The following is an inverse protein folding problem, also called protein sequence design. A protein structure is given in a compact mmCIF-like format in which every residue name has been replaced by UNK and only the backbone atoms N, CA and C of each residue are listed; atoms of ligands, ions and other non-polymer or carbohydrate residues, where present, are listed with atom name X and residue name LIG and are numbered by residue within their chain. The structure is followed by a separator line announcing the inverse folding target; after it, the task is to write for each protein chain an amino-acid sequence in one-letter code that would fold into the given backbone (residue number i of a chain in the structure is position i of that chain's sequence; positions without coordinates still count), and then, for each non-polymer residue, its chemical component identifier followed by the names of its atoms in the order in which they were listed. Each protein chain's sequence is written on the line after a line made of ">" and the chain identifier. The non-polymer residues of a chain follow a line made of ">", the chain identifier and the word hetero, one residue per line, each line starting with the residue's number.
data_IF_032233544884
#
_entry.id   IF_032233544884
#
_cell.length_a   1.000
_cell.length_b   1.000
_cell.length_c   1.000
_cell.angle_alpha   90.00
_cell.angle_beta   90.00
_cell.angle_gamma   90.00
#
_symmetry.space_group_name_H-M   'P 1'
#
loop_
_entity.id
_entity.type
_entity.pdbx_description
1 polymer ?
#
# COMPACT_ATOMS: atom_id res chain seq x y z
N UNK A 1 -23.64 -6.65 12.17
CA UNK A 1 -22.08 -6.79 12.54
C UNK A 1 -21.80 -7.13 10.79
N UNK A 2 -20.93 -6.33 10.22
CA UNK A 2 -20.59 -6.75 8.85
C UNK A 2 -19.58 -7.89 8.50
N UNK A 3 -20.33 -9.05 8.04
CA UNK A 3 -19.29 -9.93 7.92
C UNK A 3 -17.99 -9.36 7.13
N UNK A 4 -16.93 -9.72 7.74
CA UNK A 4 -15.53 -9.19 6.52
C UNK A 4 -15.77 -10.20 5.44
N UNK A 5 -15.58 -10.27 4.34
CA UNK A 5 -15.94 -11.04 3.18
C UNK A 5 -14.55 -10.52 2.30
N UNK A 6 -13.78 -12.00 2.89
CA UNK A 6 -12.18 -11.85 2.64
C UNK A 6 -12.20 -11.98 0.75
N UNK A 7 -13.51 -12.40 0.09
CA UNK A 7 -12.91 -12.41 -1.27
C UNK A 7 -13.77 -11.12 -2.13
N UNK A 8 -13.60 -10.04 -1.28
CA UNK A 8 -14.39 -8.64 -1.73
C UNK A 8 -13.26 -8.28 -2.56
N UNK A 9 -13.36 -7.59 -4.18
CA UNK A 9 -12.25 -7.39 -4.63
C UNK A 9 -11.86 -6.07 -4.60
N UNK A 10 -12.45 -5.17 -3.38
CA UNK A 10 -11.57 -3.69 -3.33
C UNK A 10 -11.84 -4.18 -1.30
N UNK A 11 -11.84 -5.58 -0.76
CA UNK A 11 -11.45 -5.69 0.71
C UNK A 11 -9.66 -5.76 0.65
N UNK A 12 -9.01 -5.43 1.81
CA UNK A 12 -7.84 -5.46 1.91
C UNK A 12 -7.94 -5.60 3.42
N UNK A 13 -7.28 -6.81 3.93
CA UNK A 13 -6.36 -6.47 5.52
C UNK A 13 -5.06 -6.22 5.38
N UNK A 14 -4.71 -5.06 5.95
CA UNK A 14 -3.61 -4.49 6.50
C UNK A 14 -2.75 -3.73 7.58
N UNK A 15 -2.05 -4.04 8.24
CA UNK A 15 -1.66 -3.49 9.53
C UNK A 15 -3.03 -3.78 10.52
N UNK A 16 -3.07 -5.34 10.55
CA UNK A 16 -4.65 -5.63 11.26
C UNK A 16 -5.48 -5.01 11.15
N UNK A 17 -5.86 -4.44 10.24
CA UNK A 17 -7.14 -3.83 10.04
C UNK A 17 -7.99 -4.04 8.51
N UNK A 18 -9.17 -3.79 8.28
CA UNK A 18 -9.80 -4.38 7.49
C UNK A 18 -10.32 -2.92 6.63
N UNK A 19 -9.50 -3.04 5.75
CA UNK A 19 -9.74 -1.70 4.49
C UNK A 19 -10.43 -1.70 3.52
N UNK A 20 -11.80 -1.06 3.38
CA UNK A 20 -12.25 -0.83 2.00
C UNK A 20 -12.13 0.18 1.11
N UNK A 21 -11.33 -0.36 0.26
CA UNK A 21 -10.87 0.41 -1.14
C UNK A 21 -12.14 0.78 -2.04
N UNK A 22 -11.78 2.36 -2.49
CA UNK A 22 -12.99 2.92 -3.66
C UNK A 22 -12.90 2.50 -4.83
N UNK A 23 -11.58 1.81 -5.17
CA UNK A 23 -11.01 0.86 -6.28
C UNK A 23 -10.15 -0.22 -5.93
N UNK A 24 -10.41 -1.18 -6.81
CA UNK A 24 -9.46 -2.24 -7.48
C UNK A 24 -7.84 -1.69 -7.58
N UNK A 25 -7.80 -1.01 -8.02
CA UNK A 25 -6.55 -0.07 -8.21
C UNK A 25 -5.59 0.48 -6.77
N UNK A 26 -6.70 0.72 -5.82
CA UNK A 26 -6.51 1.33 -3.94
C UNK A 26 -6.17 -0.08 -3.81
N UNK A 27 -6.50 -1.25 -4.06
CA UNK A 27 -5.93 -2.13 -3.25
C UNK A 27 -5.01 -2.89 -3.72
N UNK A 28 -4.69 -2.79 -5.00
CA UNK A 28 -3.57 -3.10 -5.62
C UNK A 28 -2.37 -2.47 -4.93
N UNK A 29 -2.48 -1.12 -4.80
CA UNK A 29 -1.02 -0.27 -4.21
C UNK A 29 -0.75 -0.61 -2.82
N UNK A 30 -2.60 -0.98 -1.95
CA UNK A 30 -2.07 -1.46 -0.61
C UNK A 30 -1.35 -2.60 -0.47
N UNK A 31 -1.61 -3.55 -1.31
CA UNK A 31 -1.42 -4.69 -1.03
C UNK A 31 0.59 -4.83 -1.74
N UNK A 32 0.75 -3.99 -2.70
CA UNK A 32 2.27 -3.54 -3.17
C UNK A 32 3.15 -2.69 -2.13
N UNK A 33 1.87 -1.78 -1.24
CA UNK A 33 2.33 -1.55 0.08
C UNK A 33 2.84 -2.34 1.01
N UNK A 34 2.18 -3.27 1.83
CA UNK A 34 2.63 -4.38 2.38
C UNK A 34 3.48 -5.40 2.04
N UNK A 35 3.87 -5.89 0.56
CA UNK A 35 4.93 -6.19 -0.27
C UNK A 35 6.28 -5.33 0.37
N UNK A 36 5.94 -4.11 0.19
CA UNK A 36 7.25 -2.76 0.76
C UNK A 36 7.97 -3.20 2.16
N UNK A 37 6.70 -3.71 3.07
CA UNK A 37 6.83 -3.68 4.56
C UNK A 37 7.16 -5.50 4.77
N UNK A 38 6.95 -6.20 3.90
CA UNK A 38 7.49 -7.77 3.98
C UNK A 38 9.00 -7.77 3.66
N UNK A 39 9.17 -7.14 2.34
CA UNK A 39 10.42 -6.88 1.51
C UNK A 39 10.71 -5.37 1.13
N UNK A 40 11.69 -5.03 1.67
CA UNK A 40 12.24 -3.68 1.39
C UNK A 40 12.58 -3.81 0.02
N UNK A 41 13.29 -4.89 -0.47
CA UNK A 41 14.08 -4.99 -2.04
C UNK A 41 12.62 -5.09 -2.83
N UNK A 42 11.40 -5.11 -2.87
CA UNK A 42 10.61 -5.08 -3.67
C UNK A 42 10.17 -3.56 -4.06
N UNK A 43 10.77 -2.51 -3.03
CA UNK A 43 10.24 -1.24 -3.64
C UNK A 43 11.26 -1.16 -4.95
N UNK A 44 12.52 -1.61 -4.90
CA UNK A 44 13.75 -1.40 -5.89
C UNK A 44 12.82 -2.33 -7.25
N UNK A 45 11.82 -2.91 -7.16
CA UNK A 45 11.46 -3.10 -8.55
C UNK A 45 9.83 -2.14 -9.18
N UNK A 46 9.80 -1.37 -8.20
CA UNK A 46 8.77 -0.43 -8.93
C UNK A 46 9.41 0.90 -9.06
N UNK A 47 8.68 1.15 -10.11
CA UNK A 47 9.18 2.75 -10.84
C UNK A 47 8.62 3.88 -9.55
N UNK A 48 9.70 4.91 -9.90
CA UNK A 48 9.33 6.05 -8.68
C UNK A 48 7.88 7.09 -8.78
N UNK A 49 7.39 6.59 -10.18
CA UNK A 49 6.03 6.96 -10.36
C UNK A 49 5.07 6.35 -9.56
N UNK A 50 5.49 4.72 -9.89
CA UNK A 50 4.63 3.97 -8.91
C UNK A 50 4.50 4.37 -7.21
N UNK A 51 5.52 4.26 -6.85
CA UNK A 51 6.13 4.85 -5.34
C UNK A 51 5.53 6.18 -4.71
N UNK A 52 5.01 6.51 -5.86
CA UNK A 52 4.32 7.99 -5.33
C UNK A 52 3.00 7.30 -5.28
N UNK A 53 2.23 6.83 -6.01
CA UNK A 53 1.02 6.95 -5.98
C UNK A 53 0.48 5.60 -5.15
N UNK A 54 1.68 4.52 -4.84
CA UNK A 54 1.27 3.73 -3.40
C UNK A 54 1.17 4.61 -2.35
N UNK A 55 2.38 5.61 -1.61
CA UNK A 55 2.37 6.76 -0.88
C UNK A 55 0.89 7.65 -0.77
N UNK A 56 0.65 8.47 -1.80
CA UNK A 56 -0.91 8.85 -2.15
C UNK A 56 -1.94 7.80 -2.05
N UNK A 57 -1.99 6.56 -1.92
CA UNK A 57 -3.04 5.45 -1.90
C UNK A 57 -2.81 5.27 -0.17
N UNK A 58 -1.56 5.14 0.41
CA UNK A 58 -1.75 4.77 1.89
C UNK A 58 -2.26 6.02 2.68
N UNK A 59 -1.59 7.48 2.11
CA UNK A 59 -2.26 8.49 3.03
C UNK A 59 -4.25 8.02 2.76
N UNK A 60 -4.45 8.32 1.50
CA UNK A 60 -6.15 8.26 1.23
C UNK A 60 -6.51 7.07 2.63
N UNK A 61 -5.99 5.95 2.78
CA UNK A 61 -6.91 5.07 3.86
C UNK A 61 -5.92 5.21 5.26
N UNK A 62 -5.10 6.25 5.70
CA UNK A 62 -4.68 6.83 6.82
C UNK A 62 -3.57 5.23 7.24
N UNK A 63 -2.82 4.81 6.56
CA UNK A 63 -2.08 4.11 6.47
C UNK A 63 -0.36 4.47 6.85
N UNK A 64 -0.11 5.36 7.93
CA UNK A 64 0.65 5.82 8.21
C UNK A 64 2.02 5.55 8.30
N UNK A 65 2.44 4.12 8.45
CA UNK A 65 3.75 2.99 8.68
C UNK A 65 4.00 2.71 7.26
N UNK A 66 3.24 2.34 6.18
CA UNK A 66 3.26 1.53 4.69
C UNK A 66 3.45 3.41 4.13
N UNK A 67 2.78 3.91 4.61
CA UNK A 67 3.55 5.04 3.77
C UNK A 67 4.78 5.95 3.86
N UNK A 68 5.38 6.13 5.43
CA UNK A 68 6.48 5.87 5.74
C UNK A 68 7.69 5.27 5.08
N UNK A 69 7.14 3.99 4.84
CA UNK A 69 8.32 3.10 4.41
C UNK A 69 7.94 2.94 2.88
N UNK A 70 7.40 3.66 2.18
CA UNK A 70 6.98 3.84 0.54
C UNK A 70 7.98 5.08 0.77
N UNK A 71 7.58 6.31 1.47
CA UNK A 71 8.68 7.35 1.19
C UNK A 71 10.05 7.04 1.45
N UNK A 72 10.34 6.79 2.29
CA UNK A 72 12.06 6.25 2.48
C UNK A 72 12.21 5.19 1.03
N UNK A 73 11.64 4.64 0.39
CA UNK A 73 12.07 3.74 -1.20
C UNK A 73 12.25 5.08 -2.22
N UNK A 74 11.09 5.90 -2.33
CA UNK A 74 11.22 7.20 -2.70
C UNK A 74 12.47 7.84 -2.34
N UNK A 75 13.04 8.36 -1.37
CA UNK A 75 14.38 8.81 -0.65
C UNK A 75 15.37 8.45 -1.23
N UNK A 76 15.20 6.67 -1.62
CA UNK A 76 16.37 6.03 -1.81
C UNK A 76 16.83 6.30 -3.24
N UNK A 77 15.63 6.61 -4.53
CA UNK A 77 15.75 6.21 -5.90
C UNK A 77 16.04 7.57 -6.22
N UNK A 78 16.01 8.97 -5.12
CA UNK A 78 16.37 10.72 -5.91
C UNK A 78 17.79 10.86 -5.19
N UNK A 79 18.52 9.79 -4.44
CA UNK A 79 19.40 10.14 -4.38
C UNK A 79 20.71 9.44 -5.12
#
# INVERSE_FOLDING_TARGET
>A
MAMFDENHPRQIQIAGRNVRCDSTEDRAMLMQAKSVEINPAFAATLTIGRLHMIKDACQKYSLGKHQRLVRLAIERYER
#
